data_IF_166496163863
#
_entry.id   IF_166496163863
#
_cell.length_a   1.000
_cell.length_b   1.000
_cell.length_c   1.000
_cell.angle_alpha   90.00
_cell.angle_beta   90.00
_cell.angle_gamma   90.00
#
_symmetry.space_group_name_H-M   'P 1'
#
loop_
_entity.id
_entity.type
_entity.pdbx_description
1 polymer ?
#
# COMPACT_ATOMS: atom_id res chain seq x y z
N UNK A 1 10.85 -12.65 -20.54
CA UNK A 1 9.82 -12.30 -19.92
C UNK A 1 10.43 -10.28 -19.86
N UNK A 2 9.54 -9.60 -20.39
CA UNK A 2 10.24 -8.22 -20.32
C UNK A 2 9.38 -7.52 -18.94
N UNK A 3 10.44 -6.84 -18.30
CA UNK A 3 9.64 -6.21 -17.06
C UNK A 3 9.65 -4.98 -18.01
N UNK A 4 8.08 -4.43 -18.32
CA UNK A 4 7.68 -3.45 -18.27
C UNK A 4 9.22 -2.38 -17.23
N UNK A 5 9.02 -0.94 -17.61
CA UNK A 5 9.96 -0.05 -17.24
C UNK A 5 9.38 0.05 -15.37
N UNK A 6 9.64 -1.26 -14.83
CA UNK A 6 8.89 -0.58 -13.42
C UNK A 6 9.74 0.43 -12.39
N UNK A 7 9.60 0.98 -11.57
CA UNK A 7 10.10 1.61 -10.70
C UNK A 7 9.62 1.49 -9.56
N UNK A 8 10.85 1.84 -8.64
CA UNK A 8 10.13 1.27 -7.08
C UNK A 8 8.87 2.34 -6.60
N UNK A 9 8.57 3.33 -6.83
CA UNK A 9 7.81 4.40 -6.93
C UNK A 9 6.44 3.56 -7.13
N UNK A 10 6.11 2.90 -8.28
CA UNK A 10 4.96 2.61 -8.59
C UNK A 10 4.08 1.57 -7.72
N UNK A 11 4.90 1.06 -6.66
CA UNK A 11 4.35 -0.26 -5.65
C UNK A 11 2.78 0.39 -4.93
N UNK A 12 2.76 2.02 -5.21
CA UNK A 12 1.98 2.19 -4.41
C UNK A 12 0.51 3.02 -5.22
N UNK A 13 1.36 3.14 -6.52
CA UNK A 13 0.30 3.78 -7.42
C UNK A 13 -0.37 2.99 -8.75
N UNK A 14 0.84 2.24 -9.39
CA UNK A 14 0.06 1.18 -10.36
C UNK A 14 -1.18 0.36 -10.33
N UNK A 15 -2.10 0.83 -11.20
CA UNK A 15 -3.32 -0.02 -10.41
C UNK A 15 -3.25 -1.19 -11.25
N UNK A 16 -2.67 -1.21 -12.04
CA UNK A 16 -2.69 -2.84 -13.48
C UNK A 16 -1.31 -3.05 -13.10
N UNK A 17 -1.27 -4.85 -13.95
CA UNK A 17 0.04 -5.19 -14.27
C UNK A 17 0.45 -5.42 -13.05
N UNK A 18 2.34 -5.97 -12.89
CA UNK A 18 2.79 -6.43 -11.82
C UNK A 18 3.65 -5.38 -11.12
N UNK A 19 3.65 -5.47 -9.58
CA UNK A 19 4.32 -4.75 -8.78
C UNK A 19 5.21 -5.93 -8.23
N UNK A 20 6.29 -5.75 -7.29
CA UNK A 20 6.61 -6.24 -5.83
C UNK A 20 6.65 -5.66 -4.85
N UNK A 21 6.77 -6.21 -3.90
CA UNK A 21 6.27 -5.87 -2.61
C UNK A 21 7.15 -6.82 -1.32
N UNK A 22 7.71 -6.14 -0.24
CA UNK A 22 7.48 -6.79 0.67
C UNK A 22 6.42 -7.43 1.79
N UNK A 23 6.05 -7.93 2.72
CA UNK A 23 4.76 -8.17 3.56
C UNK A 23 4.55 -6.82 4.21
N UNK A 24 5.34 -6.44 4.51
CA UNK A 24 4.82 -4.97 5.15
C UNK A 24 4.89 -4.04 4.35
N UNK A 25 5.05 -3.68 2.90
CA UNK A 25 4.48 -2.89 1.91
C UNK A 25 3.30 -3.34 1.72
N UNK A 26 2.95 -5.24 1.44
CA UNK A 26 2.19 -5.30 0.61
C UNK A 26 0.73 -5.12 1.99
N UNK A 27 0.54 -5.03 3.44
CA UNK A 27 -0.35 -4.48 4.29
C UNK A 27 -0.69 -3.21 3.92
N UNK A 28 0.29 -2.23 3.52
CA UNK A 28 0.31 -1.07 3.66
C UNK A 28 -0.86 -0.59 1.84
N UNK A 29 -0.06 -1.63 1.11
CA UNK A 29 -1.05 -1.60 -0.20
C UNK A 29 -2.14 -1.95 -0.29
N UNK A 30 -2.87 -3.49 0.93
CA UNK A 30 -4.57 -3.29 0.93
C UNK A 30 -5.13 -2.41 1.57
N UNK A 31 -4.59 -1.58 2.43
CA UNK A 31 -5.11 -0.36 2.97
C UNK A 31 -5.40 0.78 2.33
N UNK A 32 -4.32 1.08 1.03
CA UNK A 32 -4.34 2.34 0.11
C UNK A 32 -5.66 1.94 -0.99
N UNK A 33 -5.76 0.76 -1.40
CA UNK A 33 -6.40 0.00 -2.43
C UNK A 33 -7.95 0.01 -2.06
N UNK A 34 -8.00 -0.49 -0.76
CA UNK A 34 -9.33 -0.38 0.39
C UNK A 34 -10.20 1.00 -0.26
N UNK A 35 -9.01 2.23 0.70
CA UNK A 35 -9.20 3.72 0.30
C UNK A 35 -9.82 4.28 -1.25
N UNK A 36 -9.04 3.65 -1.68
CA UNK A 36 -9.67 4.08 -3.62
C UNK A 36 -10.93 2.80 -4.18
N UNK A 37 -10.97 1.59 -4.02
CA UNK A 37 -12.01 1.02 -4.04
C UNK A 37 -13.13 1.61 -3.22
N UNK A 38 -13.01 2.07 -1.90
CA UNK A 38 -14.52 3.03 -1.52
C UNK A 38 -14.71 4.08 -2.16
N UNK A 39 -13.80 5.53 -2.55
CA UNK A 39 -13.64 5.95 -3.49
C UNK A 39 -14.09 6.04 -4.99
N UNK A 40 -14.15 4.96 -5.39
CA UNK A 40 -14.83 4.65 -7.03
C UNK A 40 -16.23 4.29 -6.47
N UNK A 41 -16.34 4.01 -5.43
CA UNK A 41 -18.25 3.51 -5.52
C UNK A 41 -18.80 4.78 -4.77
N UNK A 42 -17.95 5.77 -4.38
CA UNK A 42 -18.85 7.15 -3.97
C UNK A 42 -19.16 7.06 -2.67
N UNK A 43 -18.09 6.72 -2.18
CA UNK A 43 -18.33 6.21 -0.39
C UNK A 43 -17.38 7.62 0.29
N UNK A 44 -18.06 7.58 1.47
CA UNK A 44 -17.21 9.07 2.35
C UNK A 44 -16.44 8.10 3.30
N UNK A 45 -15.55 7.64 3.23
CA UNK A 45 -14.91 6.37 3.73
C UNK A 45 -13.10 7.83 4.72
N UNK A 46 -12.64 6.64 5.60
CA UNK A 46 -11.35 7.34 5.89
C UNK A 46 -10.79 5.88 6.70
N UNK A 47 -9.24 5.73 6.11
CA UNK A 47 -8.41 4.50 7.29
C UNK A 47 -8.29 5.13 8.53
N UNK A 48 -8.63 3.93 9.40
CA UNK A 48 -7.59 3.53 10.76
C UNK A 48 -7.35 2.54 10.75
N UNK A 49 -5.73 3.04 11.24
CA UNK A 49 -4.76 1.89 11.14
C UNK A 49 -4.47 2.13 12.91
N UNK A 50 -4.53 1.49 14.16
CA UNK A 50 -4.06 1.07 14.70
C UNK A 50 -3.10 -0.25 15.41
N UNK A 51 -1.84 -0.31 16.44
CA UNK A 51 -1.09 -1.22 16.37
C UNK A 51 -0.40 -0.92 17.32
N UNK A 52 0.77 -2.24 17.95
CA UNK A 52 1.90 -1.52 19.07
C UNK A 52 3.21 -1.75 17.43
N UNK A 53 4.40 -1.37 17.64
CA UNK A 53 5.37 -1.26 16.87
C UNK A 53 6.26 -3.18 17.42
N UNK A 54 6.63 -3.66 17.00
CA UNK A 54 7.52 -4.78 17.30
C UNK A 54 7.66 -5.55 16.23
N UNK A 55 9.02 -6.53 16.16
CA UNK A 55 9.00 -7.72 14.96
C UNK A 55 7.49 -8.44 15.23
N UNK A 56 7.08 -9.04 13.89
CA UNK A 56 7.68 -8.41 12.55
C UNK A 56 7.27 -7.04 11.68
N UNK A 57 6.42 -6.46 12.39
CA UNK A 57 5.97 -5.14 12.06
C UNK A 57 6.36 -3.60 12.15
N UNK A 58 8.04 -4.02 13.01
CA UNK A 58 8.54 -2.50 13.69
C UNK A 58 8.77 -1.43 12.21
N UNK A 59 8.80 -1.78 10.91
CA UNK A 59 9.02 -1.00 9.92
C UNK A 59 7.69 -0.69 9.24
N UNK A 60 6.42 -0.92 9.61
CA UNK A 60 5.01 -0.72 8.76
C UNK A 60 4.33 0.58 9.08
N UNK A 61 4.52 1.06 10.36
CA UNK A 61 4.17 2.75 10.29
C UNK A 61 5.07 4.00 9.70
N UNK A 62 6.92 2.92 9.45
CA UNK A 62 7.24 4.11 8.72
C UNK A 62 6.69 3.70 7.01
N UNK A 63 6.67 2.54 6.61
CA UNK A 63 6.14 2.22 5.45
C UNK A 63 4.95 2.98 5.07
N UNK A 64 3.77 3.23 6.20
CA UNK A 64 2.94 4.08 5.85
C UNK A 64 2.76 5.50 5.84
N UNK A 65 4.14 6.25 6.60
CA UNK A 65 4.41 7.39 6.24
C UNK A 65 4.75 7.64 4.83
N UNK A 66 5.55 6.59 4.27
CA UNK A 66 6.69 6.76 2.56
C UNK A 66 4.90 6.81 1.79
N UNK A 67 3.86 6.18 1.90
CA UNK A 67 2.83 5.80 1.37
C UNK A 67 1.40 7.18 1.43
N UNK A 68 1.62 7.55 2.35
CA UNK A 68 0.87 8.92 2.84
C UNK A 68 0.94 10.02 1.96
#
# INVERSE_FOLDING_TARGET
>A
MKIQSYRLENRYTQKQGRIFLTGTQALVRIALDQRLRDKERGLNTAGFISGYRGSPLGAYDLELWKAA
#
